data_IF_076619959297
#
_entry.id   IF_076619959297
#
_cell.length_a   1.000
_cell.length_b   1.000
_cell.length_c   1.000
_cell.angle_alpha   90.00
_cell.angle_beta   90.00
_cell.angle_gamma   90.00
#
_symmetry.space_group_name_H-M   'P 1'
#
loop_
_entity.id
_entity.type
_entity.pdbx_description
1 polymer ?
#
# COMPACT_ATOMS: atom_id res chain seq x y z
N UNK A 1 3.02 -3.27 -3.52
CA UNK A 1 2.97 -2.14 -2.44
C UNK A 1 4.41 -2.53 -1.76
N UNK A 2 5.29 -1.68 -2.13
CA UNK A 2 6.41 -2.59 -2.22
C UNK A 2 7.16 -1.68 -0.98
N UNK A 3 7.32 -2.42 0.47
CA UNK A 3 7.82 -1.85 1.82
C UNK A 3 8.68 -3.11 2.77
N UNK A 4 9.77 -2.91 2.97
CA UNK A 4 10.57 -3.56 4.00
C UNK A 4 10.05 -3.75 5.15
N UNK A 5 9.99 -2.71 5.71
CA UNK A 5 9.06 -2.00 6.92
C UNK A 5 7.72 -1.02 7.04
N UNK A 6 7.03 -1.38 7.48
CA UNK A 6 6.03 -0.61 7.51
C UNK A 6 6.21 0.89 8.91
N UNK A 7 6.36 1.63 8.31
CA UNK A 7 6.92 2.80 9.82
C UNK A 7 6.06 2.81 10.67
N UNK A 8 4.39 2.76 10.49
CA UNK A 8 3.41 3.18 11.02
C UNK A 8 2.98 1.84 12.06
N UNK A 9 3.48 0.85 11.50
CA UNK A 9 3.32 -0.49 12.21
C UNK A 9 3.86 -0.34 13.80
N UNK A 10 4.70 0.76 13.72
CA UNK A 10 5.23 0.63 15.75
C UNK A 10 4.35 1.93 16.49
N UNK A 11 3.35 2.47 15.49
CA UNK A 11 1.98 2.82 16.01
C UNK A 11 1.46 1.98 16.32
N UNK A 12 0.73 1.26 15.65
CA UNK A 12 -0.29 0.21 16.16
C UNK A 12 0.77 -0.84 17.49
N UNK A 13 1.84 -1.38 17.41
CA UNK A 13 2.40 -1.64 18.71
C UNK A 13 2.15 -1.13 19.59
N UNK A 14 2.33 0.35 19.81
CA UNK A 14 1.89 1.62 21.34
C UNK A 14 1.18 1.07 21.57
N UNK A 15 -0.35 0.72 21.01
CA UNK A 15 -1.77 0.35 21.45
C UNK A 15 -1.57 -0.82 21.87
N UNK A 16 -0.98 -1.97 20.76
CA UNK A 16 -0.95 -2.91 21.52
C UNK A 16 -0.02 -3.68 22.58
N UNK A 17 0.54 -2.99 23.31
CA UNK A 17 1.45 -2.75 24.40
C UNK A 17 0.89 -1.91 25.49
N UNK A 18 -0.16 -1.48 25.49
CA UNK A 18 -1.24 -0.91 26.53
C UNK A 18 -0.79 0.42 26.13
N UNK A 19 -0.45 1.27 25.50
CA UNK A 19 0.48 2.54 25.13
C UNK A 19 1.35 2.78 26.07
N UNK A 20 2.57 2.05 26.42
CA UNK A 20 3.45 1.73 27.60
C UNK A 20 4.45 2.07 26.66
N UNK A 21 5.42 3.21 26.65
CA UNK A 21 6.62 3.63 25.94
C UNK A 21 7.43 2.77 25.53
N UNK A 22 8.09 2.75 27.36
CA UNK A 22 8.76 2.03 27.81
C UNK A 22 8.93 0.77 27.40
N UNK A 23 8.37 -0.12 27.62
CA UNK A 23 8.19 -1.52 27.23
C UNK A 23 8.34 -1.30 25.60
N UNK A 24 7.73 -0.83 24.78
CA UNK A 24 7.88 -0.96 23.44
C UNK A 24 8.99 -0.58 23.03
N UNK A 25 9.48 1.20 23.63
CA UNK A 25 11.33 1.31 23.29
C UNK A 25 11.93 0.18 23.52
N UNK A 26 11.77 -0.34 24.22
CA UNK A 26 12.57 -1.83 24.91
C UNK A 26 12.18 -3.11 23.96
N UNK A 27 11.00 -3.47 23.39
CA UNK A 27 10.84 -4.25 22.42
C UNK A 27 11.32 -4.19 20.93
N UNK A 28 11.12 -2.53 20.83
CA UNK A 28 11.95 -2.21 19.29
C UNK A 28 13.41 -1.72 19.46
N UNK A 29 14.02 -1.77 20.35
CA UNK A 29 15.53 -1.71 20.93
C UNK A 29 16.37 -3.22 20.11
N UNK A 30 15.92 -4.36 19.79
CA UNK A 30 16.01 -5.51 19.44
C UNK A 30 15.75 -5.91 17.53
N UNK A 31 14.65 -5.14 16.97
CA UNK A 31 14.40 -4.99 16.00
C UNK A 31 15.64 -4.67 14.81
N UNK A 32 16.18 -5.45 14.36
CA UNK A 32 17.30 -5.36 13.00
C UNK A 32 18.23 -6.60 13.67
N UNK A 33 18.53 -7.11 14.73
CA UNK A 33 19.32 -7.76 15.53
C UNK A 33 18.66 -8.74 15.98
N UNK A 34 17.54 -9.18 16.34
CA UNK A 34 16.58 -10.51 16.24
C UNK A 34 15.33 -10.83 15.69
N UNK A 35 14.70 -11.66 15.53
CA UNK A 35 13.20 -11.90 15.21
C UNK A 35 12.48 -11.73 16.14
N UNK A 36 11.42 -10.47 16.34
CA UNK A 36 10.54 -10.02 17.51
C UNK A 36 9.25 -10.83 17.35
N UNK A 37 9.23 -11.78 18.63
CA UNK A 37 7.30 -11.86 18.11
C UNK A 37 6.83 -11.12 19.78
N UNK A 38 5.11 -10.82 19.62
CA UNK A 38 4.42 -10.73 20.56
C UNK A 38 4.49 -11.87 21.10
N UNK A 39 3.40 -11.68 22.35
CA UNK A 39 2.98 -12.58 23.07
C UNK A 39 1.75 -13.59 22.63
N UNK A 40 1.08 -14.55 22.84
CA UNK A 40 0.33 -15.53 22.52
C UNK A 40 -1.18 -14.52 22.89
N UNK A 41 -1.38 -13.80 23.67
CA UNK A 41 -2.36 -12.49 24.41
C UNK A 41 -2.18 -11.71 23.06
N UNK A 42 -1.42 -10.87 23.21
CA UNK A 42 -1.48 -10.14 21.98
C UNK A 42 -1.40 -10.38 20.75
N UNK A 43 -1.15 -11.44 20.45
CA UNK A 43 -1.20 -11.89 19.02
C UNK A 43 -3.21 -12.16 18.62
N UNK A 44 -3.59 -12.90 20.17
CA UNK A 44 -4.96 -12.91 19.87
C UNK A 44 -5.67 -11.71 19.51
N UNK A 45 -4.98 -10.30 19.93
CA UNK A 45 -5.65 -9.03 20.40
C UNK A 45 -5.44 -8.70 19.31
N UNK A 46 -4.31 -9.04 18.07
CA UNK A 46 -4.35 -8.73 16.67
C UNK A 46 -5.21 -8.96 16.02
N UNK A 47 -5.52 -10.68 16.26
CA UNK A 47 -6.91 -11.39 15.45
C UNK A 47 -8.23 -10.85 15.34
N UNK A 48 -8.14 -10.45 16.64
CA UNK A 48 -9.60 -10.07 17.49
C UNK A 48 -9.70 -8.60 16.32
N UNK A 49 -8.85 -8.09 15.75
CA UNK A 49 -9.56 -6.67 15.19
C UNK A 49 -8.86 -6.60 13.49
N UNK A 50 -7.95 -7.58 13.53
CA UNK A 50 -7.10 -7.44 12.14
C UNK A 50 -7.18 -8.68 11.27
N UNK A 51 -7.37 -9.30 10.06
CA UNK A 51 -7.02 -9.93 8.81
C UNK A 51 -5.93 -9.32 8.05
N UNK A 52 -5.26 -10.40 7.60
CA UNK A 52 -4.51 -9.60 6.25
C UNK A 52 -4.33 -10.85 5.51
N UNK A 53 -3.95 -10.50 4.29
CA UNK A 53 -3.84 -11.56 3.20
C UNK A 53 -2.42 -10.77 2.34
N UNK A 54 -1.73 -12.01 1.07
CA UNK A 54 -1.09 -11.43 0.22
C UNK A 54 -1.67 -11.72 -0.86
N UNK A 55 -1.13 -11.05 -2.01
CA UNK A 55 -1.99 -10.97 -3.24
C UNK A 55 -0.83 -10.62 -4.22
N UNK A 56 -0.12 -11.76 -5.15
CA UNK A 56 0.90 -11.38 -5.88
C UNK A 56 0.46 -11.04 -7.17
N UNK A 57 1.22 -10.28 -8.10
CA UNK A 57 1.28 -9.99 -9.03
C UNK A 57 0.59 -10.61 -10.65
N UNK A 58 0.37 -11.83 -10.38
CA UNK A 58 -0.29 -12.66 -11.46
C UNK A 58 -1.67 -12.39 -11.21
N UNK A 59 -2.11 -12.30 -9.56
CA UNK A 59 -3.53 -12.41 -9.25
C UNK A 59 -3.90 -11.67 -9.37
N UNK A 60 -2.98 -9.81 -8.82
CA UNK A 60 -3.77 -8.59 -9.38
C UNK A 60 -3.91 -8.54 -10.27
N UNK A 61 -3.18 -9.00 -12.04
CA UNK A 61 -3.79 -8.50 -12.98
C UNK A 61 -4.71 -9.34 -13.50
N UNK A 62 -5.17 -10.51 -13.08
CA UNK A 62 -6.29 -11.08 -13.37
C UNK A 62 -7.42 -10.64 -12.40
N UNK A 63 -7.67 -10.10 -11.23
CA UNK A 63 -8.65 -9.26 -11.03
C UNK A 63 -8.77 -8.12 -11.36
N UNK A 64 -7.76 -7.26 -11.90
CA UNK A 64 -8.07 -6.07 -13.04
C UNK A 64 -8.94 -6.33 -13.81
N UNK A 65 -8.67 -7.58 -14.41
CA UNK A 65 -9.27 -8.07 -15.71
C UNK A 65 -10.62 -8.28 -15.44
N UNK A 66 -10.95 -9.20 -14.44
CA UNK A 66 -11.85 -9.50 -13.75
C UNK A 66 -12.98 -8.75 -13.93
N UNK A 67 -12.30 -7.61 -12.96
CA UNK A 67 -13.48 -6.41 -13.03
C UNK A 67 -14.42 -5.43 -13.50
N UNK A 68 -12.92 -5.84 -14.88
CA UNK A 68 -13.24 -4.80 -16.13
C UNK A 68 -14.60 -5.60 -16.75
N UNK A 69 -14.23 -6.86 -16.80
CA UNK A 69 -14.79 -7.32 -17.98
C UNK A 69 -16.20 -7.29 -16.85
N UNK A 70 -16.50 -7.36 -15.72
CA UNK A 70 -18.19 -7.73 -14.77
C UNK A 70 -18.33 -6.63 -14.58
N UNK A 71 -17.78 -5.02 -15.13
CA UNK A 71 -18.18 -3.78 -14.11
C UNK A 71 -18.01 -3.01 -15.24
N UNK A 72 -17.42 -2.68 -15.89
CA UNK A 72 -16.91 -2.24 -17.07
C UNK A 72 -15.75 -0.97 -15.92
N UNK A 73 -15.49 -1.41 -15.12
CA UNK A 73 -14.11 -0.83 -14.18
C UNK A 73 -13.11 -1.07 -14.15
N UNK A 74 -11.80 0.27 -14.09
CA UNK A 74 -10.65 -0.35 -14.54
C UNK A 74 -9.93 0.30 -12.77
N UNK A 75 -9.39 -0.65 -12.49
CA UNK A 75 -8.82 -0.75 -11.03
C UNK A 75 -7.59 -0.78 -11.52
N UNK A 76 -7.11 0.15 -10.33
CA UNK A 76 -5.40 0.20 -10.39
C UNK A 76 -4.93 -0.57 -9.52
N UNK A 77 -3.37 -1.31 -9.73
CA UNK A 77 -3.08 -2.70 -9.23
C UNK A 77 -3.45 -2.41 -7.00
N UNK A 78 -3.10 -1.58 -7.11
CA UNK A 78 -3.11 -1.35 -5.26
C UNK A 78 -4.64 -1.36 -5.01
N UNK A 79 -5.53 -1.02 -5.14
CA UNK A 79 -7.17 -1.28 -5.26
C UNK A 79 -6.97 -2.34 -5.64
N UNK A 80 -6.85 -3.21 -7.04
CA UNK A 80 -6.88 -5.13 -7.19
C UNK A 80 -6.87 -5.72 -6.13
N UNK A 81 -5.66 -5.51 -5.27
CA UNK A 81 -4.88 -6.14 -4.37
C UNK A 81 -5.91 -5.92 -3.19
N UNK A 82 -6.03 -4.98 -2.83
CA UNK A 82 -7.35 -4.64 -1.74
C UNK A 82 -8.82 -5.20 -1.80
N UNK A 83 -9.13 -5.30 -3.09
CA UNK A 83 -10.39 -5.74 -3.64
C UNK A 83 -10.37 -7.42 -3.20
N UNK A 84 -9.06 -8.07 -3.45
CA UNK A 84 -8.88 -9.34 -3.16
C UNK A 84 -8.61 -9.99 -2.33
N UNK A 85 -7.63 -8.87 -1.43
CA UNK A 85 -7.42 -9.41 0.26
C UNK A 85 -8.73 -9.43 0.92
N UNK A 86 -9.19 -8.24 0.52
CA UNK A 86 -11.26 -8.79 0.95
C UNK A 86 -11.88 -9.62 0.79
N UNK A 87 -11.96 -10.19 -0.38
CA UNK A 87 -12.87 -11.04 -0.78
C UNK A 87 -12.49 -12.18 0.06
N UNK A 88 -10.68 -12.78 0.28
CA UNK A 88 -10.04 -14.22 0.62
C UNK A 88 -10.39 -13.93 2.35
N UNK A 89 -10.48 -12.33 2.88
CA UNK A 89 -11.03 -12.55 4.56
C UNK A 89 -12.37 -12.54 4.80
N UNK A 90 -13.18 -12.42 3.65
CA UNK A 90 -14.63 -12.43 4.04
C UNK A 90 -15.48 -13.95 3.76
N UNK A 91 -14.34 -14.24 2.88
CA UNK A 91 -14.91 -15.91 2.66
C UNK A 91 -14.45 -16.61 4.06
N UNK A 92 -13.23 -16.37 4.42
CA UNK A 92 -13.00 -17.08 5.66
C UNK A 92 -14.16 -16.98 7.00
N UNK A 93 -14.70 -15.91 6.81
CA UNK A 93 -15.85 -15.43 8.15
C UNK A 93 -17.06 -15.76 7.64
N UNK A 94 -17.63 -16.37 6.59
CA UNK A 94 -18.85 -16.72 6.03
C UNK A 94 -19.83 -15.44 6.50
N UNK A 95 -19.07 -14.54 6.17
CA UNK A 95 -19.95 -13.41 6.69
C UNK A 95 -20.50 -12.60 5.34
N UNK A 96 -21.70 -12.72 5.28
CA UNK A 96 -22.05 -12.25 3.68
C UNK A 96 -22.91 -10.97 4.29
N UNK A 97 -23.11 -11.00 5.05
CA UNK A 97 -24.61 -9.62 5.55
C UNK A 97 -23.72 -8.88 5.79
N UNK A 98 -22.41 -9.02 6.10
CA UNK A 98 -21.89 -7.10 6.35
C UNK A 98 -21.32 -6.44 5.11
N UNK A 99 -21.67 -5.01 4.71
CA UNK A 99 -20.92 -4.71 3.80
C UNK A 99 -19.71 -4.68 3.72
N UNK A 100 -18.96 -5.04 3.03
CA UNK A 100 -17.68 -4.91 2.32
C UNK A 100 -17.27 -3.44 2.27
N UNK A 101 -16.44 -2.55 2.59
CA UNK A 101 -15.78 -1.55 1.97
C UNK A 101 -14.00 -1.88 1.66
N UNK A 102 -13.85 -1.79 0.47
CA UNK A 102 -12.78 -2.06 -0.54
C UNK A 102 -11.86 -0.45 -0.50
N UNK A 103 -11.16 -0.15 -0.02
CA UNK A 103 -10.56 1.77 -0.51
C UNK A 103 -9.33 1.67 -1.83
N UNK A 104 -10.33 2.26 -2.50
CA UNK A 104 -9.13 2.34 -4.03
C UNK A 104 -8.35 3.46 -3.64
N UNK A 105 -7.02 3.55 -4.06
CA UNK A 105 -6.05 4.30 -2.93
C UNK A 105 -5.41 5.34 -4.18
N UNK A 106 -5.64 4.87 -5.99
CA UNK A 106 -4.81 5.45 -6.46
C UNK A 106 -5.71 5.29 -8.12
N UNK A 107 -5.78 6.14 -8.89
CA UNK A 107 -6.57 6.22 -10.53
C UNK A 107 -5.17 5.13 -11.14
N UNK A 108 -6.42 4.60 -11.88
CA UNK A 108 -5.54 3.44 -12.85
C UNK A 108 -4.47 4.12 -13.63
N UNK A 109 -4.33 5.08 -14.15
CA UNK A 109 -4.25 6.23 -15.22
C UNK A 109 -2.87 6.54 -14.14
N UNK A 110 -2.29 6.01 -13.13
CA UNK A 110 -1.46 6.30 -12.42
C UNK A 110 -0.30 5.03 -12.58
N UNK A 111 -0.92 3.70 -13.27
CA UNK A 111 -0.13 2.22 -13.53
C UNK A 111 -0.61 1.65 -14.60
N UNK A 112 -0.19 2.37 -15.89
CA UNK A 112 -0.72 1.50 -16.95
C UNK A 112 0.33 0.15 -17.20
N UNK A 113 0.86 -0.03 -16.63
CA UNK A 113 1.63 -1.47 -17.15
C UNK A 113 1.38 -2.35 -16.58
N UNK A 114 0.76 -2.42 -15.08
CA UNK A 114 -0.59 -2.99 -14.79
C UNK A 114 -1.97 -3.51 -15.47
N UNK A 115 -2.37 -2.70 -16.04
CA UNK A 115 -3.83 -2.58 -16.61
C UNK A 115 -3.20 -2.95 -18.26
N UNK A 116 -2.41 -2.54 -18.80
CA UNK A 116 -2.39 -3.50 -20.01
C UNK A 116 -1.54 -4.60 -20.22
N UNK A 117 -1.26 -5.07 -19.11
CA UNK A 117 -0.32 -6.41 -18.70
C UNK A 117 -2.00 -7.41 -18.91
N UNK A 118 -3.25 -7.43 -18.66
CA UNK A 118 -3.76 -8.13 -18.64
C UNK A 118 -4.84 -7.97 -20.53
N UNK A 119 -3.70 -7.17 -20.82
CA UNK A 119 -4.44 -7.58 -22.67
C UNK A 119 -5.83 -5.90 -22.58
N UNK A 120 -5.66 -5.35 -21.70
CA UNK A 120 -6.78 -3.77 -21.72
C UNK A 120 -6.08 -2.53 -22.38
N UNK A 121 -7.24 -2.09 -22.83
CA UNK A 121 -6.32 -0.66 -23.47
C UNK A 121 -5.72 0.51 -22.01
N UNK A 122 -4.96 1.25 -23.13
CA UNK A 122 -4.37 2.54 -22.12
C UNK A 122 -5.54 2.89 -21.12
N UNK A 123 -5.28 3.85 -19.49
CA UNK A 123 -6.56 4.32 -19.22
C UNK A 123 -6.23 5.85 -19.31
N UNK A 124 -7.24 6.36 -19.15
CA UNK A 124 -7.23 8.17 -19.77
C UNK A 124 -6.56 8.81 -18.71
N UNK A 125 -6.46 9.97 -19.11
CA UNK A 125 -6.11 10.67 -18.14
C UNK A 125 -7.55 11.45 -17.81
N UNK A 126 -7.69 11.84 -16.57
CA UNK A 126 -8.69 12.72 -16.27
C UNK A 126 -8.40 14.35 -17.06
N UNK A 127 -10.00 14.68 -16.98
CA UNK A 127 -9.61 15.67 -18.21
C UNK A 127 -8.83 16.68 -17.67
N UNK A 128 -8.74 17.33 -16.38
CA UNK A 128 -8.50 18.42 -15.85
C UNK A 128 -6.45 18.12 -15.92
N UNK A 129 -6.65 16.93 -16.07
CA UNK A 129 -5.11 16.07 -16.64
C UNK A 129 -4.73 16.10 -17.60
N UNK A 130 -5.11 16.03 -18.42
CA UNK A 130 -4.79 16.08 -19.91
C UNK A 130 -4.02 16.83 -20.94
N UNK A 131 -3.54 17.63 -20.61
CA UNK A 131 -2.47 18.35 -20.90
C UNK A 131 -1.26 17.82 -19.91
N UNK A 132 -1.42 17.19 -18.78
CA UNK A 132 -0.16 16.70 -17.87
C UNK A 132 1.28 16.65 -18.68
N UNK A 133 1.30 15.67 -19.92
CA UNK A 133 2.53 15.75 -20.67
C UNK A 133 2.64 16.33 -21.26
N UNK A 134 2.46 18.03 -21.88
CA UNK A 134 2.92 19.05 -22.47
C UNK A 134 3.35 20.01 -21.51
N UNK A 135 3.14 20.14 -19.92
CA UNK A 135 3.54 20.82 -19.68
C UNK A 135 5.12 21.33 -18.93
N UNK A 136 6.04 21.93 -19.25
CA UNK A 136 7.12 22.33 -18.52
C UNK A 136 7.59 21.44 -17.51
N UNK A 137 8.30 20.76 -17.40
CA UNK A 137 9.13 19.68 -16.03
C UNK A 137 9.87 21.33 -15.36
N UNK A 138 9.79 21.46 -14.04
CA UNK A 138 10.82 21.87 -13.68
C UNK A 138 11.97 21.25 -12.59
N UNK A 139 12.52 20.79 -12.27
CA UNK A 139 13.69 20.54 -11.44
C UNK A 139 15.15 20.52 -11.63
N UNK A 140 15.87 20.16 -10.44
CA UNK A 140 17.33 20.70 -10.93
C UNK A 140 17.97 19.29 -10.62
N UNK A 141 18.72 18.43 -11.51
CA UNK A 141 19.62 17.05 -11.38
C UNK A 141 20.65 17.79 -10.47
N UNK A 142 21.06 16.41 -9.45
CA UNK A 142 21.83 16.80 -8.38
C UNK A 142 22.63 15.45 -8.65
N UNK A 143 24.05 15.85 -8.01
CA UNK A 143 24.88 13.86 -8.15
C UNK A 143 24.38 13.72 -6.95
N UNK A 144 24.25 12.27 -7.03
CA UNK A 144 24.32 10.91 -5.76
C UNK A 144 25.46 11.40 -4.72
N UNK A 145 25.46 12.56 -3.77
CA UNK A 145 26.38 12.94 -3.22
C UNK A 145 25.47 13.55 -1.54
N UNK A 146 25.92 13.46 -0.79
CA UNK A 146 25.33 14.02 0.56
C UNK A 146 25.29 15.77 0.42
N UNK A 147 26.67 15.64 -0.12
CA UNK A 147 27.25 17.35 0.48
C UNK A 147 26.02 18.17 -0.93
N UNK A 148 26.10 17.80 -1.68
CA UNK A 148 26.03 18.63 -2.74
C UNK A 148 24.43 18.39 -3.21
N UNK A 149 23.45 17.39 -2.33
CA UNK A 149 21.79 17.64 -1.62
C UNK A 149 21.65 18.30 -0.67
N UNK A 150 22.85 18.30 -0.03
CA UNK A 150 23.03 19.48 1.38
C UNK A 150 22.40 20.77 1.17
N UNK A 151 23.31 21.26 0.06
CA UNK A 151 23.83 22.31 -0.59
C UNK A 151 22.99 23.34 -1.45
N UNK A 152 22.31 22.19 -2.22
CA UNK A 152 20.93 22.65 -2.76
C UNK A 152 19.58 23.16 -2.21
N UNK A 153 19.84 22.63 -1.12
CA UNK A 153 18.32 22.67 0.29
C UNK A 153 18.69 23.77 0.82
N UNK A 154 20.38 24.11 1.43
CA UNK A 154 20.58 25.50 1.86
C UNK A 154 20.69 26.76 1.26
N UNK A 155 20.40 26.65 -0.22
CA UNK A 155 20.88 27.49 -1.51
C UNK A 155 19.58 28.08 -1.59
N UNK A 156 18.05 27.34 -1.50
CA UNK A 156 17.12 27.61 -1.68
C UNK A 156 16.03 27.64 -0.66
N UNK A 157 16.47 27.94 0.64
CA UNK A 157 15.96 28.92 1.46
C UNK A 157 16.26 30.22 1.64
#
# INVERSE_FOLDING_TARGET
>A
MDILVSSNFERYLFDLFNRDGAVLATFMSRFGKETLSVSKKQWQSVKDCFDSASVDDEVTCSIIAEVFDDHGKLLDPHTAVGLKAARICSEIKDNTEIPMITLATAHPAKFVEAITAPGLDNPELPQHLADLFEREECYTVVANDLSEVTDIIKAKV
#
